data_IF_407894462774
#
_entry.id   IF_407894462774
#
_cell.length_a   1.000
_cell.length_b   1.000
_cell.length_c   1.000
_cell.angle_alpha   90.00
_cell.angle_beta   90.00
_cell.angle_gamma   90.00
#
_symmetry.space_group_name_H-M   'P 1'
#
loop_
_entity.id
_entity.type
_entity.pdbx_description
1 polymer ?
#
# COMPACT_ATOMS: atom_id res chain seq x y z
N UNK A 1 -35.96 7.72 27.58
CA UNK A 1 -35.85 6.54 27.02
C UNK A 1 -34.25 6.12 26.22
N UNK A 2 -33.07 6.09 26.33
CA UNK A 2 -32.27 6.25 25.42
C UNK A 2 -31.99 4.80 25.40
N UNK A 3 -32.12 4.44 23.82
CA UNK A 3 -31.56 3.21 23.38
C UNK A 3 -30.12 2.98 23.42
N UNK A 4 -29.52 2.07 24.17
CA UNK A 4 -28.03 1.79 23.45
C UNK A 4 -27.96 0.92 22.47
N UNK A 5 -27.08 2.04 21.49
CA UNK A 5 -26.61 1.18 20.40
C UNK A 5 -25.42 0.14 20.78
N UNK A 6 -25.86 -0.98 20.86
CA UNK A 6 -25.19 -2.34 21.26
C UNK A 6 -24.40 -2.50 19.33
N UNK A 7 -22.45 -2.37 19.32
CA UNK A 7 -22.13 -2.47 18.36
C UNK A 7 -22.19 -3.95 17.93
N UNK A 8 -22.31 -4.17 16.64
CA UNK A 8 -23.12 -5.63 16.34
C UNK A 8 -21.01 -6.16 16.17
N UNK A 9 -20.59 -7.24 16.40
CA UNK A 9 -19.69 -7.64 16.34
C UNK A 9 -19.41 -8.84 15.08
N UNK A 10 -18.68 -7.57 13.99
CA UNK A 10 -18.67 -8.37 12.98
C UNK A 10 -17.82 -9.80 13.04
N UNK A 11 -18.15 -11.07 12.72
CA UNK A 11 -17.58 -12.24 12.80
C UNK A 11 -16.92 -12.30 11.75
N UNK A 12 -15.62 -12.05 11.59
CA UNK A 12 -14.64 -12.34 10.40
C UNK A 12 -14.75 -13.47 9.66
N UNK A 13 -14.88 -14.04 8.78
CA UNK A 13 -15.36 -15.19 8.00
C UNK A 13 -14.02 -15.92 7.50
N UNK A 14 -13.36 -16.95 7.68
CA UNK A 14 -12.26 -17.91 7.06
C UNK A 14 -12.28 -17.35 5.61
N UNK A 15 -12.99 -17.34 4.68
CA UNK A 15 -12.86 -16.42 3.24
C UNK A 15 -12.56 -15.35 2.89
N UNK A 16 -12.51 -14.16 4.32
CA UNK A 16 -12.61 -13.12 4.55
C UNK A 16 -10.93 -13.38 4.80
N UNK A 17 -10.50 -13.33 5.39
CA UNK A 17 -9.19 -13.98 5.76
C UNK A 17 -8.21 -14.57 4.97
N UNK A 18 -8.87 -15.21 4.19
CA UNK A 18 -7.93 -15.77 2.84
C UNK A 18 -7.95 -14.80 2.04
N UNK A 19 -9.15 -14.23 1.47
CA UNK A 19 -9.19 -13.05 0.75
C UNK A 19 -7.96 -11.92 1.01
N UNK A 20 -8.09 -11.61 2.65
CA UNK A 20 -7.23 -10.38 2.94
C UNK A 20 -5.59 -11.15 2.73
N UNK A 21 -5.53 -12.39 3.13
CA UNK A 21 -3.99 -13.37 2.83
C UNK A 21 -3.59 -13.32 1.85
N UNK A 22 -4.14 -13.33 0.56
CA UNK A 22 -3.54 -13.52 -0.54
C UNK A 22 -3.49 -11.82 -1.60
N UNK A 23 -4.17 -11.06 -0.81
CA UNK A 23 -3.79 -9.66 -0.66
C UNK A 23 -2.72 -9.38 -0.62
N UNK A 24 -2.43 -9.57 0.74
CA UNK A 24 -1.03 -9.29 1.50
C UNK A 24 -0.22 -10.35 1.01
N UNK A 25 -0.11 -11.41 0.38
CA UNK A 25 1.13 -12.18 -0.14
C UNK A 25 1.31 -11.58 -1.77
N UNK A 26 0.42 -10.70 -2.09
CA UNK A 26 0.23 -10.13 -3.92
C UNK A 26 1.17 -8.46 -3.24
N UNK A 27 0.79 -8.06 -2.59
CA UNK A 27 1.50 -7.19 -2.18
C UNK A 27 2.63 -6.80 -1.90
N UNK A 28 3.06 -7.97 -0.83
CA UNK A 28 4.19 -8.22 -0.39
C UNK A 28 4.98 -8.75 -1.17
N UNK A 29 4.73 -9.72 -2.01
CA UNK A 29 5.49 -10.26 -2.97
C UNK A 29 5.92 -9.32 -4.05
N UNK A 30 5.05 -8.12 -4.31
CA UNK A 30 5.04 -7.09 -5.55
C UNK A 30 6.18 -5.89 -4.76
N UNK A 31 6.31 -5.68 -3.66
CA UNK A 31 6.92 -5.19 -2.90
C UNK A 31 9.07 -5.67 -2.67
N UNK A 32 8.86 -7.02 -2.43
CA UNK A 32 10.19 -7.71 -2.32
C UNK A 32 10.39 -7.75 -3.94
N UNK A 33 9.76 -8.18 -5.01
CA UNK A 33 9.86 -8.25 -6.60
C UNK A 33 10.68 -7.45 -6.82
N UNK A 34 9.56 -6.21 -6.63
CA UNK A 34 9.72 -4.24 -7.30
C UNK A 34 10.74 -4.00 -6.50
N UNK A 35 10.90 -4.00 -5.49
CA UNK A 35 12.21 -3.30 -5.07
C UNK A 35 13.99 -3.98 -5.20
N UNK A 36 13.83 -5.45 -5.29
CA UNK A 36 14.66 -6.60 -5.38
C UNK A 36 15.12 -6.68 -6.76
N UNK A 37 14.04 -6.29 -7.90
CA UNK A 37 14.24 -6.14 -9.26
C UNK A 37 14.68 -5.00 -10.17
N UNK A 38 14.27 -4.01 -8.98
CA UNK A 38 14.21 -2.59 -9.83
C UNK A 38 15.78 -2.34 -10.07
N UNK A 39 16.01 -2.29 -11.19
CA UNK A 39 17.50 -2.05 -11.76
C UNK A 39 17.43 -0.36 -10.97
N UNK A 40 18.23 -0.66 -10.14
CA UNK A 40 18.56 0.81 -9.24
C UNK A 40 18.51 2.55 -10.01
N UNK A 41 19.48 2.27 -11.42
CA UNK A 41 19.52 3.24 -11.92
C UNK A 41 18.26 3.96 -12.59
N UNK A 42 17.21 2.77 -13.31
CA UNK A 42 16.14 3.90 -13.05
C UNK A 42 15.53 4.41 -12.50
N UNK A 43 15.50 3.77 -10.60
CA UNK A 43 13.99 4.10 -9.79
C UNK A 43 15.11 5.41 -9.39
N UNK A 44 16.58 5.30 -9.37
CA UNK A 44 17.35 6.83 -8.93
C UNK A 44 17.31 7.92 -9.58
N UNK A 45 17.24 7.37 -11.06
CA UNK A 45 16.91 8.60 -11.88
C UNK A 45 15.67 9.30 -12.18
N UNK A 46 14.51 8.51 -11.62
CA UNK A 46 13.40 8.89 -11.40
C UNK A 46 13.23 9.44 -10.42
N UNK A 47 13.76 9.49 -9.13
CA UNK A 47 13.87 10.22 -8.13
C UNK A 47 14.69 11.31 -8.20
N UNK A 48 15.65 11.32 -8.44
CA UNK A 48 16.23 12.93 -9.03
C UNK A 48 15.24 13.71 -10.04
N UNK A 49 14.82 13.28 -11.22
CA UNK A 49 14.01 13.69 -12.11
C UNK A 49 12.38 14.11 -11.16
N UNK A 50 12.04 13.34 -10.46
CA UNK A 50 11.33 13.88 -9.39
C UNK A 50 11.25 14.95 -8.48
N UNK A 51 12.60 14.97 -7.54
CA UNK A 51 13.09 16.05 -7.10
C UNK A 51 13.35 17.40 -8.12
N UNK A 52 13.60 17.13 -9.49
CA UNK A 52 13.63 18.40 -9.69
C UNK A 52 12.48 18.86 -10.62
N UNK A 53 11.43 17.95 -10.57
CA UNK A 53 10.30 18.39 -10.97
C UNK A 53 9.34 19.17 -9.91
N UNK A 54 9.52 18.26 -8.73
CA UNK A 54 8.94 18.84 -7.16
C UNK A 54 9.67 20.40 -6.71
N UNK A 55 10.41 20.29 -6.62
CA UNK A 55 11.01 21.26 -6.66
C UNK A 55 10.42 22.89 -7.95
N UNK A 56 8.95 23.11 -7.32
CA UNK A 56 8.65 24.11 -7.73
C UNK A 56 9.15 25.99 -7.97
N UNK A 57 9.00 26.38 -9.23
CA UNK A 57 9.94 27.29 -9.36
C UNK A 57 9.19 28.53 -8.53
N UNK A 58 10.05 29.21 -7.52
CA UNK A 58 9.83 29.95 -7.17
C UNK A 58 10.16 31.46 -7.38
N UNK A 59 10.30 31.16 -8.44
CA UNK A 59 10.09 32.59 -9.26
C UNK A 59 9.67 32.06 -10.34
#
# INVERSE_FOLDING_TARGET
MAQASISSTKIVSVSDRFTAGILALLVGSFLIFGAGFAHSNVLHDTAHDVRHANGFPCH
#
